data_IF_735699426068
#
_entry.id   IF_735699426068
#
_cell.length_a   1.000
_cell.length_b   1.000
_cell.length_c   1.000
_cell.angle_alpha   90.00
_cell.angle_beta   90.00
_cell.angle_gamma   90.00
#
_symmetry.space_group_name_H-M   'P 1'
#
loop_
_entity.id
_entity.type
_entity.pdbx_description
1 polymer ?
#
# COMPACT_ATOMS: atom_id res chain seq x y z
N UNK A 1 -28.80 -20.34 -7.39
CA UNK A 1 -27.51 -20.59 -6.51
C UNK A 1 -28.30 -19.22 -5.13
N UNK A 2 -27.83 -20.05 -4.29
CA UNK A 2 -28.70 -18.62 -3.09
C UNK A 2 -27.79 -18.15 -3.18
N UNK A 3 -28.23 -16.89 -1.86
CA UNK A 3 -26.81 -15.78 -1.82
C UNK A 3 -25.76 -16.66 -0.90
N UNK A 4 -25.93 -17.29 -0.05
CA UNK A 4 -25.09 -17.58 0.63
C UNK A 4 -23.97 -18.51 -0.20
N UNK A 5 -24.54 -19.16 -1.00
CA UNK A 5 -23.58 -20.31 -2.03
C UNK A 5 -22.67 -18.95 -3.01
N UNK A 6 -23.29 -17.80 -3.20
CA UNK A 6 -22.65 -16.89 -3.92
C UNK A 6 -21.60 -16.40 -3.02
N UNK A 7 -21.69 -15.96 -2.03
CA UNK A 7 -20.91 -15.19 -0.93
C UNK A 7 -20.14 -15.94 -0.73
N UNK A 8 -19.88 -17.31 -0.56
CA UNK A 8 -19.23 -18.59 0.10
C UNK A 8 -17.94 -18.54 -1.38
N UNK A 9 -18.60 -18.66 -2.66
CA UNK A 9 -17.79 -18.93 -3.52
C UNK A 9 -16.90 -17.55 -4.29
N UNK A 10 -17.29 -16.38 -3.46
CA UNK A 10 -16.94 -14.93 -3.71
C UNK A 10 -15.84 -15.28 -2.67
N UNK A 11 -15.53 -15.45 -1.39
CA UNK A 11 -14.80 -15.30 -0.67
C UNK A 11 -13.76 -16.47 -0.50
N UNK A 12 -13.93 -17.82 -1.70
CA UNK A 12 -13.19 -18.87 -2.27
C UNK A 12 -11.93 -17.91 -3.12
N UNK A 13 -12.52 -17.31 -4.00
CA UNK A 13 -11.70 -16.87 -5.23
C UNK A 13 -10.68 -15.77 -4.56
N UNK A 14 -11.67 -15.07 -3.38
CA UNK A 14 -10.26 -14.12 -2.54
C UNK A 14 -9.92 -12.84 -3.31
N UNK A 15 -10.71 -12.52 -3.89
CA UNK A 15 -10.97 -10.92 -4.77
C UNK A 15 -11.77 -10.69 -4.96
N UNK A 16 -12.25 -8.93 -5.38
CA UNK A 16 -13.52 -8.08 -5.11
C UNK A 16 -14.51 -8.53 -3.96
N UNK A 17 -13.97 -8.83 -2.61
CA UNK A 17 -14.69 -9.02 -1.22
C UNK A 17 -15.18 -7.90 -1.05
N UNK A 18 -16.67 -8.12 -0.43
CA UNK A 18 -17.33 -6.97 0.05
C UNK A 18 -16.79 -6.56 1.00
N UNK A 19 -16.73 -4.80 0.97
CA UNK A 19 -15.79 -4.20 2.12
C UNK A 19 -17.28 -3.33 2.85
N UNK A 20 -17.63 -3.93 4.03
CA UNK A 20 -18.48 -3.32 4.74
C UNK A 20 -18.63 -1.49 4.98
N UNK A 21 -19.45 -1.21 5.38
CA UNK A 21 -19.80 0.89 4.98
C UNK A 21 -19.28 0.99 6.36
N UNK A 22 -18.39 0.43 7.53
CA UNK A 22 -17.92 0.76 8.84
C UNK A 22 -16.52 1.01 8.32
N UNK A 23 -16.03 0.09 7.12
CA UNK A 23 -14.75 -0.10 6.82
C UNK A 23 -14.45 0.93 5.88
N UNK A 24 -16.24 1.27 4.94
CA UNK A 24 -15.38 2.05 3.98
C UNK A 24 -15.71 3.61 4.60
N UNK A 25 -16.21 3.86 5.51
CA UNK A 25 -15.73 4.93 6.48
C UNK A 25 -14.93 5.58 7.06
N UNK A 26 -14.33 4.06 7.99
CA UNK A 26 -13.14 4.29 8.46
C UNK A 26 -12.05 4.61 7.63
N UNK A 27 -11.95 3.90 6.28
CA UNK A 27 -10.83 4.40 5.19
C UNK A 27 -10.96 5.38 4.59
N UNK A 28 -11.97 6.23 4.34
CA UNK A 28 -12.34 7.48 3.67
C UNK A 28 -11.80 8.75 4.96
N UNK A 29 -12.60 8.27 6.24
CA UNK A 29 -11.91 9.18 7.32
C UNK A 29 -10.17 9.39 7.36
N UNK A 30 -9.80 8.06 7.92
CA UNK A 30 -8.57 8.12 7.58
C UNK A 30 -7.38 8.76 6.54
N UNK A 31 -7.88 8.57 5.18
CA UNK A 31 -7.40 9.35 4.07
C UNK A 31 -7.25 10.69 4.25
N UNK A 32 -8.66 11.22 4.62
CA UNK A 32 -8.98 12.68 4.76
C UNK A 32 -8.09 13.26 5.51
N UNK A 33 -8.17 12.73 6.99
CA UNK A 33 -7.48 13.25 8.28
C UNK A 33 -5.37 13.59 7.84
N UNK A 34 -5.39 12.14 7.33
CA UNK A 34 -3.85 12.12 6.76
C UNK A 34 -3.66 13.26 5.78
N UNK A 35 -4.14 13.09 4.66
CA UNK A 35 -4.09 14.33 3.51
C UNK A 35 -4.06 15.56 4.17
N UNK A 36 -4.86 15.71 5.28
CA UNK A 36 -4.57 17.26 5.52
C UNK A 36 -3.36 17.48 6.16
N UNK A 37 -2.82 16.76 6.89
CA UNK A 37 -1.16 17.28 7.28
C UNK A 37 -0.49 17.57 6.61
N UNK A 38 -0.10 17.39 5.51
CA UNK A 38 0.43 18.21 4.31
C UNK A 38 -0.20 18.43 3.16
N UNK A 39 -1.53 19.05 3.50
CA UNK A 39 -1.91 19.93 2.76
C UNK A 39 -1.37 21.24 2.19
N UNK A 40 -0.71 22.15 3.04
CA UNK A 40 0.07 22.93 3.01
C UNK A 40 1.20 23.00 1.83
N UNK A 41 1.91 21.45 2.14
CA UNK A 41 2.83 21.38 0.97
C UNK A 41 2.52 21.02 -0.25
N UNK A 42 1.00 20.34 -0.39
CA UNK A 42 0.48 20.08 -1.54
C UNK A 42 0.23 20.96 -2.43
N UNK A 43 -0.52 22.20 -1.96
CA UNK A 43 -1.04 23.38 -2.29
C UNK A 43 0.10 24.62 -2.93
N UNK A 44 0.96 24.28 -2.09
CA UNK A 44 2.55 24.84 -2.76
C UNK A 44 3.20 24.22 -3.65
N UNK A 45 2.73 23.02 -3.90
CA UNK A 45 4.12 22.03 -4.94
C UNK A 45 3.90 22.68 -5.88
N UNK A 46 4.84 22.33 -6.67
CA UNK A 46 5.24 22.61 -8.73
C UNK A 46 4.08 21.04 -8.82
N UNK A 47 3.35 21.67 -9.56
CA UNK A 47 1.95 20.11 -9.90
C UNK A 47 2.89 20.17 -12.05
N UNK A 48 3.90 20.72 -11.85
CA UNK A 48 4.11 21.13 -13.27
C UNK A 48 2.79 21.41 -14.28
N UNK A 49 3.05 21.31 -15.69
CA UNK A 49 1.93 21.67 -16.45
C UNK A 49 1.24 20.57 -17.20
N UNK A 50 1.85 19.24 -16.80
CA UNK A 50 0.96 18.11 -17.66
C UNK A 50 -0.41 17.81 -16.90
N UNK A 51 -1.42 17.30 -18.15
CA UNK A 51 -2.61 16.31 -17.12
C UNK A 51 -2.24 15.68 -15.95
N UNK A 52 -1.17 15.12 -15.90
CA UNK A 52 -0.67 14.15 -14.99
C UNK A 52 0.20 14.98 -13.62
N UNK A 53 -0.37 15.07 -12.55
CA UNK A 53 0.64 15.40 -11.20
C UNK A 53 1.68 14.54 -11.43
N UNK A 54 2.77 15.39 -10.97
CA UNK A 54 4.16 14.58 -10.82
C UNK A 54 4.86 15.49 -10.15
N UNK A 55 4.44 15.22 -8.35
CA UNK A 55 5.94 15.91 -7.66
C UNK A 55 7.22 15.29 -7.43
N UNK A 56 8.58 16.49 -7.52
CA UNK A 56 9.41 15.74 -7.21
C UNK A 56 9.45 15.25 -5.72
N UNK A 57 11.04 14.13 -5.45
CA UNK A 57 10.97 13.54 -4.46
C UNK A 57 11.19 14.30 -3.17
N UNK A 58 11.66 15.31 -3.43
CA UNK A 58 11.64 16.02 -2.34
C UNK A 58 10.23 16.63 -1.18
N UNK A 59 9.64 16.85 -2.78
CA UNK A 59 8.10 17.06 -1.88
C UNK A 59 7.58 16.35 -1.56
N UNK A 60 7.81 15.11 -1.99
CA UNK A 60 7.13 13.88 -1.32
C UNK A 60 7.77 13.58 0.03
N UNK A 61 8.76 13.77 0.28
CA UNK A 61 9.14 13.28 1.10
C UNK A 61 8.99 14.03 2.54
N UNK A 62 8.64 15.28 2.05
CA UNK A 62 8.24 16.20 3.29
C UNK A 62 7.24 15.98 3.35
N UNK A 63 6.09 15.72 2.45
CA UNK A 63 4.66 15.65 2.74
C UNK A 63 4.82 13.90 3.85
N UNK A 64 5.63 13.23 3.95
CA UNK A 64 6.07 11.64 4.23
C UNK A 64 6.37 12.39 6.04
N UNK A 65 7.32 13.21 5.67
CA UNK A 65 7.66 13.85 7.52
C UNK A 65 6.63 14.17 8.18
N UNK A 66 5.83 15.08 7.87
CA UNK A 66 4.38 15.49 8.53
C UNK A 66 3.66 14.70 8.76
N UNK A 67 3.14 13.14 7.97
CA UNK A 67 2.51 12.10 8.67
C UNK A 67 3.15 10.83 9.47
N UNK A 68 4.65 11.26 9.22
CA UNK A 68 5.35 10.57 10.04
C UNK A 68 5.51 10.98 11.60
N UNK A 69 5.68 12.61 12.04
CA UNK A 69 6.00 12.83 12.95
C UNK A 69 4.27 13.09 13.51
N UNK A 70 3.41 12.46 12.98
CA UNK A 70 1.77 12.34 13.71
C UNK A 70 1.65 10.88 14.27
N UNK A 71 2.75 10.34 13.90
CA UNK A 71 2.87 8.98 14.11
C UNK A 71 2.63 7.87 13.47
N UNK A 72 2.23 8.18 12.27
CA UNK A 72 1.57 7.08 11.17
C UNK A 72 2.73 5.98 10.59
N UNK A 73 2.45 4.76 10.42
CA UNK A 73 3.21 3.56 9.62
C UNK A 73 3.01 4.76 8.01
N UNK A 74 4.13 5.47 7.33
CA UNK A 74 4.41 5.63 6.50
C UNK A 74 5.34 5.18 5.36
N UNK A 75 4.97 5.16 3.94
CA UNK A 75 6.41 4.62 3.35
C UNK A 75 5.76 5.82 2.08
N UNK A 76 6.70 5.83 0.67
CA UNK A 76 6.49 6.25 -0.41
C UNK A 76 6.80 5.87 -1.72
N UNK A 77 6.37 6.13 -2.26
CA UNK A 77 6.73 5.95 -3.92
C UNK A 77 8.32 6.16 -4.30
N UNK A 78 8.86 7.07 -3.53
CA UNK A 78 10.16 7.61 -3.52
C UNK A 78 11.25 6.32 -3.14
N UNK A 79 11.91 6.28 -4.57
CA UNK A 79 13.00 5.26 -4.38
C UNK A 79 13.76 5.11 -3.25
N UNK A 80 14.04 4.65 -2.74
CA UNK A 80 15.07 3.65 -1.31
C UNK A 80 14.58 4.58 -0.26
N UNK A 81 13.31 5.22 -0.41
CA UNK A 81 12.81 6.22 1.01
C UNK A 81 12.56 5.13 2.13
N UNK A 82 12.95 5.20 2.99
CA UNK A 82 12.78 4.16 4.37
C UNK A 82 10.58 4.70 4.78
N UNK A 83 10.07 3.30 5.25
CA UNK A 83 9.28 3.68 5.85
C UNK A 83 9.36 4.12 7.46
N UNK A 84 8.40 5.39 7.53
CA UNK A 84 8.35 5.61 8.73
C UNK A 84 7.41 5.26 9.88
N UNK A 85 7.44 5.19 11.01
CA UNK A 85 7.32 4.49 12.37
C UNK A 85 7.04 2.83 11.99
N UNK A 86 8.00 2.35 11.40
CA UNK A 86 7.58 0.78 10.95
C UNK A 86 7.56 -0.12 11.69
N UNK A 87 7.36 0.13 13.19
CA UNK A 87 8.11 -0.64 14.69
C UNK A 87 6.56 -1.62 14.41
N UNK A 88 5.69 -0.82 14.48
CA UNK A 88 4.26 -1.73 14.42
C UNK A 88 3.61 -2.61 13.55
N UNK A 89 4.31 -2.09 12.26
CA UNK A 89 4.10 -3.22 11.64
C UNK A 89 5.24 -4.51 10.82
N UNK A 90 6.45 -4.18 11.96
CA UNK A 90 7.41 -5.40 11.85
C UNK A 90 6.99 -6.10 13.12
N UNK A 91 6.48 -5.47 14.18
CA UNK A 91 5.48 -6.48 15.14
C UNK A 91 4.57 -7.28 14.88
N UNK A 92 3.59 -6.64 14.02
CA UNK A 92 2.33 -7.58 13.17
C UNK A 92 3.08 -8.39 12.53
N UNK A 93 3.89 -8.33 11.56
CA UNK A 93 4.23 -9.10 10.24
C UNK A 93 4.59 -10.52 11.17
N UNK A 94 5.57 -10.30 11.98
CA UNK A 94 6.09 -10.93 13.20
C UNK A 94 4.90 -11.91 13.86
N UNK A 95 3.94 -11.03 14.36
CA UNK A 95 3.27 -12.12 14.87
C UNK A 95 1.93 -12.95 14.10
N UNK A 96 1.91 -12.29 12.92
CA UNK A 96 1.74 -13.23 11.74
C UNK A 96 2.37 -14.72 11.60
N UNK A 97 3.09 -14.10 11.56
CA UNK A 97 4.57 -15.50 10.72
C UNK A 97 4.47 -16.59 12.00
N UNK A 98 4.05 -16.13 13.27
CA UNK A 98 3.82 -16.80 14.47
C UNK A 98 2.09 -17.42 14.30
N UNK A 99 1.51 -17.03 13.79
CA UNK A 99 -0.14 -17.51 13.33
C UNK A 99 -1.31 -16.77 14.40
N UNK A 100 -0.49 -15.52 15.03
CA UNK A 100 -1.46 -14.31 15.81
C UNK A 100 -2.24 -13.79 14.81
N UNK A 101 -3.57 -13.46 14.96
CA UNK A 101 -4.24 -13.07 14.57
C UNK A 101 -4.16 -11.69 14.71
N UNK A 102 -4.64 -10.36 13.65
CA UNK A 102 -4.79 -8.87 14.24
C UNK A 102 -4.49 -8.24 12.74
N UNK A 103 -4.48 -6.93 12.53
CA UNK A 103 -4.45 -6.14 11.76
C UNK A 103 -3.34 -4.88 11.91
N UNK A 104 -3.18 -4.09 10.60
CA UNK A 104 -2.13 -3.25 10.49
C UNK A 104 -2.42 -1.99 9.48
N UNK A 105 -2.66 -0.68 9.63
CA UNK A 105 -3.03 0.03 8.15
C UNK A 105 -1.63 1.00 8.01
N UNK A 106 -1.38 0.30 7.36
CA UNK A 106 0.06 0.90 6.19
C UNK A 106 -0.22 1.85 4.85
N UNK A 107 0.26 3.39 5.37
CA UNK A 107 -0.22 4.71 4.17
C UNK A 107 1.51 4.59 3.32
N UNK A 108 1.04 4.75 1.94
CA UNK A 108 1.87 5.54 1.23
C UNK A 108 1.48 6.75 0.49
N UNK A 109 2.55 7.54 0.15
CA UNK A 109 1.95 8.88 -0.34
C UNK A 109 3.21 8.32 -1.93
N UNK A 110 1.85 8.75 -2.72
CA UNK A 110 1.98 8.75 -4.46
C UNK A 110 2.83 9.99 -4.94
N UNK A 111 3.14 9.45 -6.12
CA UNK A 111 4.03 10.80 -6.82
C UNK A 111 3.22 12.16 -6.89
N UNK A 112 1.51 11.70 -7.44
CA UNK A 112 0.53 12.62 -6.99
C UNK A 112 0.21 13.28 -6.47
N UNK A 113 1.03 13.32 -4.74
CA UNK A 113 0.59 13.49 -3.84
C UNK A 113 -0.49 13.20 -3.02
N UNK A 114 -1.34 11.80 -4.31
CA UNK A 114 -2.45 11.23 -3.35
C UNK A 114 -1.97 10.10 -2.42
N UNK A 115 -2.46 9.65 -1.40
CA UNK A 115 -2.60 8.98 -0.08
C UNK A 115 -2.79 7.11 -0.76
N UNK A 116 -2.43 6.24 -0.64
CA UNK A 116 -2.79 4.87 -0.39
C UNK A 116 -2.88 4.51 1.30
N UNK A 117 -3.95 3.84 1.47
CA UNK A 117 -4.48 3.11 3.01
C UNK A 117 -4.10 1.65 2.37
N UNK A 118 -3.26 1.08 3.36
CA UNK A 118 -3.54 -0.63 2.80
C UNK A 118 -3.91 -1.08 4.44
N UNK A 119 -4.85 -1.63 4.44
CA UNK A 119 -5.11 -2.25 5.88
C UNK A 119 -5.15 -3.77 5.85
N UNK A 120 -3.88 -4.56 6.31
CA UNK A 120 -3.94 -5.81 6.31
C UNK A 120 -4.36 -6.54 7.43
N UNK A 121 -4.97 -7.03 7.31
CA UNK A 121 -6.00 -8.04 8.08
C UNK A 121 -5.15 -9.86 7.91
N UNK A 122 -5.19 -10.55 9.57
CA UNK A 122 -4.66 -11.87 9.44
C UNK A 122 -5.52 -12.16 10.68
N UNK A 123 -6.00 -13.60 10.25
CA UNK A 123 -7.20 -14.15 10.72
C UNK A 123 -6.78 -15.21 11.53
N UNK A 124 -5.62 -15.63 11.60
CA UNK A 124 -4.84 -16.51 11.82
C UNK A 124 -4.27 -17.99 10.82
N UNK A 125 -4.91 -17.61 9.65
CA UNK A 125 -4.55 -18.32 8.43
C UNK A 125 -4.44 -17.61 7.47
N UNK A 126 -4.95 -16.64 6.91
CA UNK A 126 -5.26 -16.26 5.56
C UNK A 126 -5.19 -14.76 6.06
N UNK A 127 -4.52 -13.66 5.39
CA UNK A 127 -3.78 -12.62 5.34
C UNK A 127 -4.84 -11.97 4.43
N UNK A 128 -5.71 -10.52 3.97
CA UNK A 128 -6.45 -9.94 3.62
C UNK A 128 -5.53 -8.65 3.79
N UNK A 129 -6.23 -7.46 2.34
CA UNK A 129 -5.87 -6.15 2.27
C UNK A 129 -7.14 -5.11 2.12
N UNK A 130 -7.39 -4.74 2.90
CA UNK A 130 -8.60 -3.36 2.25
C UNK A 130 -7.79 -2.59 1.75
N UNK A 131 -7.62 -2.07 0.20
CA UNK A 131 -6.45 -1.22 -0.43
C UNK A 131 -7.51 0.09 -0.64
N UNK A 132 -7.30 1.37 -0.35
CA UNK A 132 -8.13 2.74 -0.55
C UNK A 132 -7.28 4.01 -1.21
N UNK A 133 -7.75 4.11 -2.12
CA UNK A 133 -6.99 6.02 -2.57
C UNK A 133 -7.59 7.19 -2.59
N UNK A 134 -6.99 7.37 -1.46
CA UNK A 134 -6.74 9.25 -1.49
C UNK A 134 -6.57 9.85 -2.80
N UNK A 135 -7.54 10.75 -3.54
CA UNK A 135 -7.21 11.99 -4.01
C UNK A 135 -7.31 13.11 -3.68
N UNK A 136 -7.07 14.39 -4.63
CA UNK A 136 -6.90 15.51 -3.95
C UNK A 136 -7.88 15.56 -5.32
N UNK A 137 -9.21 16.38 -4.85
CA UNK A 137 -10.30 16.87 -6.04
C UNK A 137 -9.73 18.41 -6.70
N UNK A 138 -10.50 18.36 -7.70
CA UNK A 138 -10.16 20.10 -8.34
C UNK A 138 -10.22 21.37 -7.06
N UNK A 139 -10.33 21.41 -6.10
CA UNK A 139 -10.90 21.75 -5.05
C UNK A 139 -9.71 22.12 -4.08
N UNK A 140 -8.87 20.91 -4.58
CA UNK A 140 -7.79 20.75 -3.80
C UNK A 140 -8.16 20.03 -2.00
N UNK A 141 -9.59 19.54 -2.17
CA UNK A 141 -9.80 18.49 -0.89
C UNK A 141 -9.49 17.81 -0.99
N UNK A 142 -9.54 16.54 -0.28
CA UNK A 142 -9.16 14.89 -0.55
C UNK A 142 -10.42 14.43 -0.49
N UNK A 143 -10.41 13.22 -1.27
CA UNK A 143 -11.59 12.25 -0.91
C UNK A 143 -10.67 11.18 -1.62
N UNK A 144 -11.90 9.93 -1.35
CA UNK A 144 -11.48 8.58 -2.11
C UNK A 144 -11.84 8.44 -3.52
N UNK A 145 -10.75 7.96 -4.19
CA UNK A 145 -11.04 7.03 -6.14
C UNK A 145 -11.94 6.09 -6.06
N UNK A 146 -11.33 5.20 -4.92
CA UNK A 146 -11.61 3.57 -5.09
C UNK A 146 -10.94 3.12 -3.72
N UNK A 147 -11.71 1.80 -2.86
CA UNK A 147 -11.53 1.05 -2.10
C UNK A 147 -11.65 -0.44 -2.91
N UNK A 148 -10.93 -1.31 -2.20
CA UNK A 148 -10.92 -2.92 -2.70
C UNK A 148 -10.57 -3.39 -1.73
N UNK A 149 -11.36 -4.58 -1.49
CA UNK A 149 -10.64 -6.47 -0.54
C UNK A 149 -10.44 -7.42 -0.99
N UNK A 150 -9.11 -7.76 -0.63
CA UNK A 150 -8.78 -8.85 -1.38
C UNK A 150 -7.52 -9.98 -0.20
N UNK A 151 -7.72 -10.97 -0.38
CA UNK A 151 -7.04 -12.00 0.06
C UNK A 151 -5.91 -12.23 -0.61
N UNK A 152 -4.55 -11.89 -0.05
CA UNK A 152 -3.12 -12.67 -0.51
C UNK A 152 -3.18 -13.62 -0.62
N UNK A 153 -2.85 -14.03 -1.65
CA UNK A 153 -2.54 -15.87 -2.35
C UNK A 153 -1.22 -16.57 -1.43
N UNK A 154 0.26 -15.53 -1.92
CA UNK A 154 0.56 -15.85 -0.96
C UNK A 154 1.34 -14.47 0.06
N UNK A 155 2.26 -14.71 0.82
CA UNK A 155 3.09 -13.66 1.46
C UNK A 155 3.82 -13.91 2.52
N UNK A 156 5.08 -13.14 2.09
CA UNK A 156 6.61 -13.59 3.17
C UNK A 156 7.05 -12.18 4.05
N UNK A 157 7.32 -12.59 4.94
CA UNK A 157 8.11 -11.43 5.89
C UNK A 157 9.64 -11.92 5.68
N UNK A 158 11.02 -11.37 5.45
CA UNK A 158 12.11 -11.76 5.47
C UNK A 158 12.63 -10.86 6.67
N UNK A 159 13.74 -11.39 7.23
CA UNK A 159 14.54 -10.78 8.35
C UNK A 159 15.37 -9.32 8.23
N UNK A 160 15.18 -9.38 6.76
CA UNK A 160 15.62 -7.99 6.52
C UNK A 160 14.52 -6.82 6.26
N UNK A 161 13.57 -7.16 6.76
CA UNK A 161 12.81 -6.04 6.20
C UNK A 161 11.94 -5.92 4.86
N UNK A 162 11.66 -7.16 4.42
CA UNK A 162 11.46 -6.82 3.09
C UNK A 162 9.65 -7.24 3.39
N UNK A 163 8.36 -7.14 2.89
CA UNK A 163 7.06 -7.92 2.96
C UNK A 163 6.92 -8.08 1.43
N UNK A 164 6.63 -9.31 0.95
CA UNK A 164 6.36 -9.61 -0.19
C UNK A 164 4.82 -10.15 -0.30
N UNK A 165 3.94 -10.13 -1.05
CA UNK A 165 3.06 -10.74 -1.43
C UNK A 165 2.80 -10.38 -2.57
N UNK A 166 1.60 -11.30 -3.18
CA UNK A 166 1.10 -11.73 -4.20
C UNK A 166 -0.89 -11.65 -4.02
N UNK A 167 -1.22 -10.58 -4.65
CA UNK A 167 -2.92 -10.57 -4.42
C UNK A 167 -3.67 -11.68 -4.71
N UNK A 168 -4.39 -12.56 -4.88
CA UNK A 168 -5.82 -13.35 -5.40
C UNK A 168 -5.98 -12.46 -6.51
N UNK A 169 -6.31 -12.81 -7.89
CA UNK A 169 -6.69 -12.02 -9.14
C UNK A 169 -7.85 -12.95 -9.63
N UNK A 170 -8.38 -12.65 -10.96
CA UNK A 170 -8.89 -13.13 -11.27
C UNK A 170 -8.29 -13.90 -12.20
N UNK A 171 -8.33 -15.30 -13.19
CA UNK A 171 -7.06 -15.82 -13.64
C UNK A 171 -6.79 -15.19 -14.69
N UNK A 172 -6.06 -14.57 -15.15
CA UNK A 172 -5.74 -13.75 -16.29
C UNK A 172 -5.53 -14.65 -17.47
N UNK A 173 -5.64 -14.03 -18.77
CA UNK A 173 -5.03 -14.66 -19.93
C UNK A 173 -3.94 -15.05 -19.96
N UNK A 174 -4.18 -16.07 -20.73
CA UNK A 174 -2.08 -16.71 -20.73
C UNK A 174 -0.78 -15.83 -20.69
N UNK A 175 -1.52 -14.45 -21.36
CA UNK A 175 -0.13 -13.77 -22.04
C UNK A 175 -0.07 -12.27 -20.56
N UNK A 176 -0.85 -12.86 -19.98
CA UNK A 176 -0.44 -11.17 -18.62
C UNK A 176 -0.20 -12.81 -17.35
N UNK A 177 0.04 -13.43 -17.01
CA UNK A 177 0.23 -14.48 -16.00
C UNK A 177 1.83 -13.30 -15.27
N UNK A 178 2.60 -12.71 -15.82
CA UNK A 178 4.15 -12.43 -15.45
C UNK A 178 3.37 -10.83 -14.88
N UNK A 179 2.56 -10.11 -14.81
CA UNK A 179 1.67 -9.02 -14.61
C UNK A 179 1.43 -8.87 -13.23
N UNK A 180 0.74 -9.85 -12.69
CA UNK A 180 -0.47 -10.18 -11.64
C UNK A 180 0.12 -9.89 -10.58
N UNK A 181 -0.32 -9.12 -9.99
CA UNK A 181 -0.72 -8.78 -8.03
C UNK A 181 0.60 -8.88 -7.03
N UNK A 182 2.13 -8.87 -7.67
CA UNK A 182 2.49 -9.35 -6.96
C UNK A 182 3.25 -7.50 -6.55
N UNK A 183 3.08 -7.49 -5.22
CA UNK A 183 3.56 -6.35 -4.39
C UNK A 183 4.55 -6.43 -3.49
N UNK A 184 5.05 -5.56 -3.50
CA UNK A 184 6.94 -5.52 -2.20
C UNK A 184 6.90 -3.95 -1.51
N UNK A 185 6.35 -4.60 -0.34
CA UNK A 185 6.65 -3.09 0.43
C UNK A 185 8.15 -3.45 1.68
N UNK A 186 8.98 -2.28 1.76
CA UNK A 186 9.88 -2.44 2.67
C UNK A 186 9.54 -1.42 3.98
N UNK A 187 9.66 -2.48 4.42
CA UNK A 187 9.50 -2.24 6.26
C UNK A 187 10.56 -1.56 6.90
N UNK A 188 11.69 -2.43 7.01
CA UNK A 188 12.76 -1.68 7.96
C UNK A 188 13.96 -0.99 7.38
N UNK A 189 14.33 -0.04 7.57
CA UNK A 189 15.55 0.80 7.10
C UNK A 189 16.36 -0.65 6.43
N UNK A 190 16.88 -0.19 5.15
CA UNK A 190 18.21 -0.57 4.60
C UNK A 190 19.38 -0.03 5.42
N UNK A 191 20.00 -0.59 5.34
CA UNK A 191 21.92 -0.49 5.34
C UNK A 191 21.87 -0.04 3.87
N UNK A 192 23.22 0.90 3.31
CA UNK A 192 23.70 1.39 2.47
C UNK A 192 24.29 -0.01 1.16
N UNK A 193 25.03 -0.60 2.35
CA UNK A 193 25.25 -2.21 1.01
C UNK A 193 23.95 -2.85 0.85
N UNK A 194 23.02 -3.15 1.75
CA UNK A 194 21.40 -3.51 1.10
C UNK A 194 21.17 -2.73 0.11
N UNK A 195 21.18 -1.63 0.01
CA UNK A 195 20.47 -0.93 -1.31
C UNK A 195 21.26 -1.12 -2.74
N UNK A 196 22.56 -1.34 -2.63
CA UNK A 196 23.25 -1.49 -3.39
C UNK A 196 22.67 -3.45 -3.90
N UNK A 197 22.75 -4.12 -2.84
CA UNK A 197 22.42 -5.45 -3.55
C UNK A 197 20.89 -5.23 -4.24
N UNK A 198 19.83 -4.53 -3.42
CA UNK A 198 18.91 -4.44 -4.02
C UNK A 198 18.69 -3.74 -5.45
N UNK A 199 19.33 -3.01 -5.69
CA UNK A 199 19.57 -2.61 -7.35
C UNK A 199 19.78 -3.71 -8.13
N UNK A 200 20.76 -4.39 -7.63
CA UNK A 200 21.27 -5.38 -8.62
C UNK A 200 19.88 -6.22 -8.13
N UNK A 201 19.17 -6.94 -7.32
CA UNK A 201 18.35 -7.97 -7.44
C UNK A 201 17.36 -7.45 -8.49
N UNK A 202 16.95 -6.14 -8.37
CA UNK A 202 15.79 -5.48 -9.19
C UNK A 202 16.16 -5.33 -10.57
N UNK A 203 17.41 -5.04 -10.75
CA UNK A 203 18.25 -5.28 -12.24
C UNK A 203 18.21 -6.61 -12.79
N UNK A 204 18.61 -7.39 -12.15
CA UNK A 204 18.33 -9.16 -12.60
C UNK A 204 17.39 -9.57 -12.70
N UNK A 205 16.20 -8.99 -12.48
CA UNK A 205 14.69 -9.39 -12.62
C UNK A 205 14.46 -9.05 -13.60
N UNK A 206 14.68 -7.95 -14.46
CA UNK A 206 13.90 -7.36 -15.40
C UNK A 206 13.10 -6.49 -15.22
N UNK A 207 12.89 -6.42 -14.06
CA UNK A 207 12.25 -5.08 -13.09
C UNK A 207 12.72 -3.61 -13.67
N UNK A 208 12.31 -2.94 -14.64
CA UNK A 208 12.91 -1.82 -14.74
C UNK A 208 11.84 -0.88 -13.74
N UNK A 209 11.89 -0.60 -12.70
CA UNK A 209 10.99 0.12 -12.20
C UNK A 209 10.01 1.08 -12.23
N UNK A 210 8.89 0.75 -12.57
CA UNK A 210 7.50 1.01 -13.66
C UNK A 210 6.22 0.90 -12.33
N UNK A 211 6.28 -0.24 -12.21
CA UNK A 211 5.48 -0.53 -11.18
C UNK A 211 5.55 -1.38 -9.90
N UNK A 212 6.17 -1.03 -8.87
CA UNK A 212 6.59 -0.63 -7.27
C UNK A 212 5.38 0.36 -6.75
N UNK A 213 3.67 -0.25 -6.94
CA UNK A 213 2.67 0.27 -6.72
C UNK A 213 2.85 -0.84 -5.35
#
# INVERSE_FOLDING_TARGET
>A
KSAEEEAAEQWEKGYDLPVDEQEREEAETDCKKLMEHYLDIHETADKGIASNVVLDDQTVLEMQKKVKDAGYPIATMVTYSNMGNYESVDSFLKECMEGQSGSVVIYEIHNDGGLGRMKFIFDGTDMYVVSTRGIWNADNKPGISYISYTRLKEWKYTEKGWFCYELCVPEPPEVSEIMDGSCLIRIKPMTEEQCEMSERCVRGLGYQGQNLL
#
